data_IF_639970950289
#
_entry.id   IF_639970950289
#
_cell.length_a   1.000
_cell.length_b   1.000
_cell.length_c   1.000
_cell.angle_alpha   90.00
_cell.angle_beta   90.00
_cell.angle_gamma   90.00
#
_symmetry.space_group_name_H-M   'P 1'
#
loop_
_entity.id
_entity.type
_entity.pdbx_description
1 polymer ?
#
# COMPACT_ATOMS: atom_id res chain seq x y z
N UNK A 1 -45.94 -55.61 -10.03
CA UNK A 1 -46.73 -53.95 -11.04
C UNK A 1 -46.37 -53.24 -10.40
N UNK A 2 -45.17 -51.90 -10.88
CA UNK A 2 -44.74 -50.86 -10.07
C UNK A 2 -46.27 -50.29 -10.46
N UNK A 3 -46.53 -49.25 -8.83
CA UNK A 3 -47.59 -48.43 -9.05
C UNK A 3 -47.33 -47.13 -9.43
N UNK A 4 -48.61 -46.38 -10.29
CA UNK A 4 -48.61 -44.91 -10.67
C UNK A 4 -47.59 -44.21 -9.79
N UNK A 5 -47.91 -44.25 -8.74
CA UNK A 5 -47.22 -43.48 -7.53
C UNK A 5 -45.84 -43.37 -7.13
N UNK A 6 -45.35 -44.76 -7.34
CA UNK A 6 -44.65 -44.55 -7.40
C UNK A 6 -43.44 -44.34 -8.08
N UNK A 7 -43.87 -44.13 -9.64
CA UNK A 7 -42.97 -43.71 -10.37
C UNK A 7 -43.40 -42.22 -10.74
N UNK A 8 -44.25 -41.85 -10.33
CA UNK A 8 -44.33 -40.18 -10.23
C UNK A 8 -43.38 -39.77 -9.21
N UNK A 9 -43.17 -40.34 -7.88
CA UNK A 9 -42.54 -39.83 -7.14
C UNK A 9 -40.97 -39.94 -7.53
N UNK A 10 -40.38 -41.15 -8.45
CA UNK A 10 -39.01 -41.12 -8.95
C UNK A 10 -38.82 -39.88 -10.07
N UNK A 11 -39.41 -39.30 -10.73
CA UNK A 11 -39.80 -38.76 -11.38
C UNK A 11 -39.45 -37.10 -11.08
N UNK A 12 -40.14 -37.12 -10.10
CA UNK A 12 -40.14 -35.96 -8.76
C UNK A 12 -38.55 -35.95 -8.27
N UNK A 13 -38.00 -36.52 -7.86
CA UNK A 13 -36.68 -37.17 -6.97
C UNK A 13 -35.90 -36.77 -7.99
N UNK A 14 -35.77 -37.33 -9.25
CA UNK A 14 -35.46 -37.08 -10.61
C UNK A 14 -34.73 -35.55 -10.96
N UNK A 15 -36.03 -34.81 -11.07
CA UNK A 15 -35.84 -33.16 -11.19
C UNK A 15 -35.11 -32.45 -10.19
N UNK A 16 -35.50 -32.99 -8.78
CA UNK A 16 -34.59 -32.14 -7.62
C UNK A 16 -33.75 -32.53 -7.56
N UNK A 17 -32.91 -33.95 -8.05
CA UNK A 17 -31.71 -33.96 -8.16
C UNK A 17 -31.21 -33.32 -9.11
N UNK A 18 -31.46 -32.62 -10.37
CA UNK A 18 -31.13 -31.70 -11.28
C UNK A 18 -30.55 -30.81 -10.64
N UNK A 19 -31.91 -30.29 -10.03
CA UNK A 19 -32.24 -28.57 -10.06
C UNK A 19 -31.32 -28.23 -8.57
N UNK A 20 -30.83 -29.42 -7.41
CA UNK A 20 -30.25 -29.04 -6.62
C UNK A 20 -28.58 -29.44 -7.37
N UNK A 21 -28.40 -30.10 -8.29
CA UNK A 21 -26.55 -30.32 -8.93
C UNK A 21 -26.24 -29.21 -9.40
N UNK A 22 -27.64 -27.98 -10.47
CA UNK A 22 -27.22 -27.04 -11.19
C UNK A 22 -26.93 -26.18 -9.97
N UNK A 23 -27.95 -25.94 -8.79
CA UNK A 23 -27.44 -24.87 -8.10
C UNK A 23 -25.98 -25.51 -7.29
N UNK A 24 -25.76 -25.76 -6.84
CA UNK A 24 -24.66 -26.58 -5.97
C UNK A 24 -23.29 -26.18 -7.01
N UNK A 25 -23.27 -26.64 -8.57
CA UNK A 25 -22.47 -25.64 -9.44
C UNK A 25 -21.86 -23.83 -9.66
N UNK A 26 -23.31 -23.52 -9.44
CA UNK A 26 -23.42 -22.11 -9.60
C UNK A 26 -22.87 -21.17 -8.02
N UNK A 27 -23.44 -22.06 -7.46
CA UNK A 27 -22.54 -21.56 -6.13
C UNK A 27 -20.96 -21.96 -5.59
N UNK A 28 -20.93 -22.99 -6.28
CA UNK A 28 -19.49 -23.73 -6.16
C UNK A 28 -18.29 -22.57 -7.05
N UNK A 29 -19.19 -21.76 -8.79
CA UNK A 29 -18.59 -21.03 -9.50
C UNK A 29 -18.04 -19.61 -9.13
N UNK A 30 -19.49 -19.06 -7.95
CA UNK A 30 -19.69 -17.72 -7.48
C UNK A 30 -18.32 -17.94 -6.36
N UNK A 31 -18.19 -18.82 -5.34
CA UNK A 31 -17.76 -18.82 -4.23
C UNK A 31 -15.58 -18.90 -4.78
N UNK A 32 -15.71 -19.51 -5.76
CA UNK A 32 -14.84 -19.87 -6.49
C UNK A 32 -13.74 -18.17 -6.93
N UNK A 33 -15.24 -17.77 -7.63
CA UNK A 33 -14.52 -16.09 -7.75
C UNK A 33 -14.25 -15.45 -6.81
N UNK A 34 -15.20 -15.43 -5.81
CA UNK A 34 -14.98 -14.21 -5.01
C UNK A 34 -13.92 -14.36 -3.95
N UNK A 35 -13.15 -15.97 -3.57
CA UNK A 35 -12.08 -15.83 -3.26
C UNK A 35 -10.88 -15.63 -3.72
N UNK A 36 -10.99 -15.87 -5.16
CA UNK A 36 -9.89 -15.24 -6.40
C UNK A 36 -9.89 -13.31 -6.31
N UNK A 37 -11.13 -13.07 -5.99
CA UNK A 37 -11.04 -11.37 -6.01
C UNK A 37 -10.83 -11.11 -4.64
N UNK A 38 -10.83 -12.02 -2.94
CA UNK A 38 -10.65 -11.57 -1.70
C UNK A 38 -9.12 -11.63 -1.86
N UNK A 39 -8.31 -12.89 -2.70
CA UNK A 39 -6.81 -13.06 -3.00
C UNK A 39 -6.32 -11.82 -3.56
N UNK A 40 -6.44 -11.47 -5.10
CA UNK A 40 -6.47 -10.14 -5.51
C UNK A 40 -6.32 -9.05 -4.74
N UNK A 41 -7.28 -8.25 -3.71
CA UNK A 41 -7.71 -7.73 -2.59
C UNK A 41 -6.92 -7.44 -1.55
N UNK A 42 -6.67 -9.07 -1.23
CA UNK A 42 -5.40 -8.94 -0.28
C UNK A 42 -3.59 -8.69 -0.79
N UNK A 43 -3.57 -9.08 -1.82
CA UNK A 43 -2.09 -9.18 -2.63
C UNK A 43 -2.32 -7.21 -2.43
N UNK A 44 -2.92 -6.28 -3.21
CA UNK A 44 -3.36 -5.29 -3.76
C UNK A 44 -2.63 -4.41 -2.33
N UNK A 45 -3.83 -4.95 -1.11
CA UNK A 45 -3.52 -4.03 0.25
C UNK A 45 -2.09 -4.10 0.47
N UNK A 46 -1.55 -5.45 0.58
CA UNK A 46 0.18 -5.42 1.05
C UNK A 46 0.93 -5.04 -0.09
N UNK A 47 0.73 -4.91 -1.32
CA UNK A 47 1.60 -3.59 -2.40
C UNK A 47 1.34 -2.34 -1.66
N UNK A 48 0.20 -2.18 -1.65
CA UNK A 48 0.18 -0.76 -1.08
C UNK A 48 0.49 -0.23 0.12
N UNK A 49 0.43 -0.98 1.27
CA UNK A 49 1.24 -0.80 2.68
C UNK A 49 2.89 -0.19 2.25
N UNK A 50 3.41 -2.05 1.72
CA UNK A 50 4.96 -1.81 0.99
C UNK A 50 5.45 -0.26 0.55
N UNK A 51 4.55 0.22 -0.32
CA UNK A 51 4.91 1.06 -1.33
C UNK A 51 4.65 2.62 -0.57
N UNK A 52 3.27 2.67 0.59
CA UNK A 52 3.62 3.44 0.96
C UNK A 52 4.29 3.63 2.52
N UNK A 53 5.45 2.18 3.03
CA UNK A 53 6.31 2.38 4.00
C UNK A 53 7.48 2.87 2.93
N UNK A 54 7.88 2.80 1.96
CA UNK A 54 8.67 2.97 0.95
C UNK A 54 8.46 4.31 1.23
N UNK A 55 7.78 4.76 0.37
CA UNK A 55 7.43 6.57 0.44
C UNK A 55 7.43 7.16 1.49
N UNK A 56 7.35 6.98 2.92
CA UNK A 56 7.41 7.47 4.02
C UNK A 56 8.85 7.55 4.39
N UNK A 57 9.77 6.32 3.90
CA UNK A 57 11.33 6.21 4.44
C UNK A 57 11.53 7.68 4.06
N UNK A 58 11.06 7.33 2.12
CA UNK A 58 11.68 8.46 1.32
C UNK A 58 11.76 9.60 1.85
N UNK A 59 10.61 10.18 2.16
CA UNK A 59 9.93 11.50 2.70
C UNK A 59 11.06 11.88 3.84
N UNK A 60 11.04 10.74 4.72
CA UNK A 60 12.23 11.03 6.26
C UNK A 60 13.54 11.33 5.92
N UNK A 61 13.75 10.67 4.58
CA UNK A 61 15.46 10.64 4.53
C UNK A 61 15.45 12.03 3.66
N UNK A 62 14.64 12.55 3.14
CA UNK A 62 14.44 13.58 1.81
C UNK A 62 14.44 14.95 2.65
N UNK A 63 13.66 14.74 3.65
CA UNK A 63 13.78 16.33 4.84
C UNK A 63 14.23 16.10 5.74
N UNK A 64 15.79 16.28 6.02
CA UNK A 64 16.94 16.42 7.31
C UNK A 64 16.59 17.81 7.76
N UNK A 65 16.96 17.70 9.27
CA UNK A 65 17.18 19.06 10.10
C UNK A 65 18.39 19.29 9.98
N UNK A 66 18.16 21.28 10.20
CA UNK A 66 19.23 22.09 9.72
C UNK A 66 19.81 21.94 11.20
N UNK A 67 21.45 21.46 11.09
CA UNK A 67 22.07 21.03 12.51
C UNK A 67 22.49 22.18 12.95
N UNK A 68 21.66 23.90 12.29
CA UNK A 68 21.53 25.06 13.16
C UNK A 68 20.61 25.58 14.06
N UNK A 69 19.26 25.33 13.22
CA UNK A 69 17.97 25.99 13.37
C UNK A 69 16.94 25.29 13.66
N UNK A 70 17.21 23.92 13.52
CA UNK A 70 16.49 22.18 13.47
C UNK A 70 15.21 22.48 11.83
N UNK A 71 15.02 23.55 11.42
CA UNK A 71 14.16 23.62 10.56
C UNK A 71 14.16 22.23 9.30
N UNK A 72 13.43 22.00 9.01
CA UNK A 72 13.26 20.86 7.91
C UNK A 72 13.72 21.60 6.42
N UNK A 73 14.72 20.03 5.95
CA UNK A 73 15.39 21.26 4.56
C UNK A 73 15.55 19.63 3.64
N UNK A 74 14.42 20.05 2.52
CA UNK A 74 14.56 19.49 1.62
C UNK A 74 16.15 18.69 1.01
N UNK A 75 16.48 17.65 0.66
CA UNK A 75 17.74 17.13 -0.05
C UNK A 75 18.11 17.76 -1.10
N UNK A 76 17.80 18.69 -1.72
CA UNK A 76 18.12 19.31 -2.94
C UNK A 76 18.35 21.35 -2.22
N UNK A 77 17.54 21.23 -1.19
CA UNK A 77 18.00 22.53 -0.48
C UNK A 77 18.85 22.54 0.56
N UNK A 78 19.46 21.22 1.03
CA UNK A 78 20.24 21.19 1.93
C UNK A 78 21.92 21.67 1.50
N UNK A 79 22.91 22.04 2.85
CA UNK A 79 23.99 22.07 2.15
C UNK A 79 24.93 21.69 3.29
N UNK A 80 25.65 20.89 3.16
CA UNK A 80 26.55 19.98 3.78
C UNK A 80 27.66 20.85 4.33
N UNK A 81 28.34 20.60 5.55
CA UNK A 81 29.18 20.97 6.04
C UNK A 81 29.52 19.99 7.21
N UNK A 82 30.74 19.02 7.44
CA UNK A 82 31.51 18.51 8.61
C UNK A 82 30.33 17.39 8.72
N UNK A 83 29.74 17.27 6.98
CA UNK A 83 28.91 16.01 7.29
C UNK A 83 27.17 16.13 7.82
N UNK A 84 27.09 17.80 8.29
CA UNK A 84 26.06 17.81 9.38
C UNK A 84 25.33 18.99 7.78
N UNK A 85 23.41 18.57 7.55
CA UNK A 85 22.97 19.39 6.56
C UNK A 85 22.94 20.78 7.32
N UNK A 86 22.89 21.99 6.69
CA UNK A 86 22.03 23.26 7.20
C UNK A 86 20.99 23.78 6.17
N UNK A 87 20.58 24.53 6.35
CA UNK A 87 19.26 25.24 5.49
C UNK A 87 19.88 26.39 4.90
N UNK A 88 20.14 26.94 3.46
CA UNK A 88 20.74 27.90 3.09
C UNK A 88 20.95 29.31 3.46
N UNK A 89 20.10 29.43 4.07
CA UNK A 89 20.24 30.90 5.49
C UNK A 89 21.13 30.40 6.14
N UNK A 90 21.38 29.40 6.74
CA UNK A 90 22.10 28.87 7.98
C UNK A 90 23.91 28.55 7.60
N UNK A 91 23.49 28.40 6.49
CA UNK A 91 25.24 27.90 5.50
C UNK A 91 26.07 29.02 5.13
N UNK A 92 25.09 30.38 4.70
CA UNK A 92 25.56 31.60 4.22
C UNK A 92 26.31 32.00 5.87
N UNK A 93 25.88 32.00 6.61
CA UNK A 93 26.66 32.30 7.94
C UNK A 93 27.97 31.50 8.36
N UNK A 94 27.91 30.42 7.96
CA UNK A 94 29.01 29.98 7.49
C UNK A 94 30.25 29.90 6.42
N UNK A 95 29.47 31.03 5.27
CA UNK A 95 30.91 31.44 4.32
C UNK A 95 31.07 32.00 4.75
N UNK A 96 29.94 33.57 5.06
CA UNK A 96 31.23 34.42 5.06
C UNK A 96 31.79 34.61 6.27
N UNK A 97 31.95 33.93 7.44
CA UNK A 97 33.02 33.46 8.20
C UNK A 97 34.28 32.69 7.91
N UNK A 98 33.87 31.92 7.12
CA UNK A 98 35.23 31.23 6.11
C UNK A 98 35.70 31.72 5.10
N UNK A 99 35.25 33.00 4.66
CA UNK A 99 35.60 33.88 3.72
C UNK A 99 36.31 35.09 4.43
N UNK A 100 36.56 34.81 5.86
CA UNK A 100 37.34 36.02 6.92
C UNK A 100 36.83 37.05 6.43
N UNK A 101 35.36 37.57 6.08
CA UNK A 101 34.38 38.76 6.24
C UNK A 101 33.95 38.95 7.66
N UNK A 102 34.95 39.26 8.47
CA UNK A 102 34.86 39.64 10.09
C UNK A 102 33.65 41.41 9.35
N UNK A 103 32.56 40.83 10.05
CA UNK A 103 31.70 42.67 9.92
C UNK A 103 32.16 42.95 11.49
N UNK A 104 33.61 43.69 11.52
CA UNK A 104 34.43 44.73 11.86
C UNK A 104 33.36 45.40 12.89
N UNK A 105 32.77 45.39 14.28
CA UNK A 105 32.16 46.38 14.68
C UNK A 105 33.05 46.79 16.36
#
# INVERSE_FOLDING_TARGET
MMSTITLIAMIVIGIAIIILSYVCVKLYRHNKKLNSDVVIAVANAIRLEYLTHTLRLQLEYSILKCGKCGKLVSKKDRRIRRHIPYCPKCYAGFSAIDKGETHDN
#
